data_IF_083669236170
#
_entry.id   IF_083669236170
#
_cell.length_a   1.000
_cell.length_b   1.000
_cell.length_c   1.000
_cell.angle_alpha   90.00
_cell.angle_beta   90.00
_cell.angle_gamma   90.00
#
_symmetry.space_group_name_H-M   'P 1'
#
loop_
_entity.id
_entity.type
_entity.pdbx_description
1 polymer ?
#
# COMPACT_ATOMS: atom_id res chain seq x y z
N UNK A 1 21.73 52.09 15.88
CA UNK A 1 20.96 51.54 14.93
C UNK A 1 21.64 51.05 13.43
N UNK A 2 20.69 49.29 13.70
CA UNK A 2 21.39 48.32 12.49
C UNK A 2 22.38 47.66 12.56
N UNK A 3 22.71 46.53 12.95
CA UNK A 3 23.95 45.20 12.46
C UNK A 3 23.19 44.62 11.69
N UNK A 4 23.98 44.49 10.30
CA UNK A 4 24.01 43.90 9.21
C UNK A 4 24.84 42.73 9.03
N UNK A 5 24.49 41.22 9.26
CA UNK A 5 24.60 40.46 9.97
C UNK A 5 24.90 39.89 8.15
N UNK A 6 25.72 39.35 7.33
CA UNK A 6 26.27 39.32 5.97
C UNK A 6 25.67 37.62 6.36
N UNK A 7 24.86 37.10 5.87
CA UNK A 7 23.94 36.20 5.70
C UNK A 7 23.40 36.02 3.86
N UNK A 8 23.95 35.33 3.27
CA UNK A 8 22.96 34.42 2.42
C UNK A 8 24.58 33.47 1.82
N UNK A 9 25.06 32.17 2.19
CA UNK A 9 25.58 31.61 1.14
C UNK A 9 25.13 29.89 1.97
N UNK A 10 24.10 29.46 2.69
CA UNK A 10 24.00 28.16 3.45
C UNK A 10 22.89 27.87 3.31
N UNK A 11 21.38 28.32 2.76
CA UNK A 11 20.03 28.47 2.36
C UNK A 11 19.85 27.50 1.28
N UNK A 12 21.03 27.42 0.55
CA UNK A 12 20.74 26.87 -0.62
C UNK A 12 21.54 25.48 -0.84
N UNK A 13 21.51 24.81 0.03
CA UNK A 13 21.78 23.45 0.13
C UNK A 13 20.67 21.81 0.95
N UNK A 14 19.97 22.86 1.46
CA UNK A 14 18.58 22.37 1.75
C UNK A 14 17.18 21.85 1.43
N UNK A 15 17.39 22.31 -0.11
CA UNK A 15 16.50 22.18 -0.95
C UNK A 15 16.45 21.31 -2.67
N UNK A 16 17.72 21.15 -2.22
CA UNK A 16 18.30 20.49 -3.78
C UNK A 16 18.64 18.84 -3.45
N UNK A 17 17.94 17.81 -2.86
CA UNK A 17 17.70 16.29 -2.78
C UNK A 17 16.04 15.42 -2.77
N UNK A 18 15.59 16.93 -3.12
CA UNK A 18 14.12 16.68 -3.53
C UNK A 18 13.87 17.21 -4.85
N UNK A 19 15.01 17.20 -5.61
CA UNK A 19 14.56 17.61 -6.80
C UNK A 19 15.48 17.27 -8.48
N UNK A 20 16.46 15.91 -8.07
CA UNK A 20 16.07 15.17 -9.07
C UNK A 20 15.76 14.03 -9.45
N UNK A 21 14.92 14.80 -10.06
CA UNK A 21 13.65 14.21 -11.31
C UNK A 21 14.38 14.46 -12.54
N UNK A 22 15.12 13.88 -13.12
CA UNK A 22 16.08 14.15 -14.54
C UNK A 22 14.69 14.56 -15.14
N UNK A 23 15.27 15.39 -16.40
CA UNK A 23 13.74 16.53 -16.78
C UNK A 23 13.60 16.16 -18.44
N UNK A 24 13.32 14.62 -18.38
CA UNK A 24 12.77 14.23 -19.19
C UNK A 24 11.77 12.79 -18.61
N UNK A 25 10.34 13.31 -18.02
CA UNK A 25 9.33 12.73 -18.03
C UNK A 25 8.21 14.00 -18.21
N UNK A 26 8.47 14.52 -19.09
CA UNK A 26 7.25 15.41 -19.43
C UNK A 26 5.99 14.57 -19.74
N UNK A 27 5.00 13.79 -19.24
CA UNK A 27 3.52 13.16 -19.68
C UNK A 27 3.22 14.48 -20.94
N UNK A 28 3.43 14.06 -21.98
CA UNK A 28 2.73 14.45 -23.17
C UNK A 28 1.36 14.26 -22.96
N UNK A 29 0.31 15.78 -23.08
CA UNK A 29 -0.87 15.67 -22.37
C UNK A 29 -0.93 16.26 -24.14
N UNK A 30 -0.79 15.29 -25.10
CA UNK A 30 -1.57 15.40 -26.32
C UNK A 30 -2.90 15.34 -26.53
N UNK A 31 -3.37 16.38 -26.33
CA UNK A 31 -4.95 16.75 -25.90
C UNK A 31 -5.35 15.91 -27.69
N UNK A 32 -4.71 15.06 -28.16
CA UNK A 32 -5.83 14.14 -28.61
C UNK A 32 -6.99 13.16 -27.71
N UNK A 33 -8.26 13.94 -27.86
CA UNK A 33 -8.99 13.19 -27.56
C UNK A 33 -9.65 12.75 -28.27
N UNK A 34 -8.71 10.97 -28.98
CA UNK A 34 -9.41 9.65 -29.02
C UNK A 34 -9.78 9.27 -27.75
N UNK A 35 -10.84 9.00 -27.50
CA UNK A 35 -11.49 8.52 -26.00
C UNK A 35 -10.37 7.03 -25.98
N UNK A 36 -9.61 6.69 -25.93
CA UNK A 36 -8.17 5.68 -25.11
C UNK A 36 -9.44 4.89 -24.07
N UNK A 37 -10.11 3.74 -24.83
CA UNK A 37 -10.60 2.86 -24.43
C UNK A 37 -9.91 2.61 -23.11
N UNK A 38 -10.23 2.66 -21.76
CA UNK A 38 -9.74 2.30 -20.54
C UNK A 38 -9.34 0.79 -20.54
N UNK A 39 -8.84 0.68 -20.50
CA UNK A 39 -8.02 -0.54 -21.18
C UNK A 39 -8.79 -2.11 -19.79
N UNK A 40 -8.86 -0.95 -18.22
CA UNK A 40 -9.67 -2.01 -17.45
C UNK A 40 -11.25 -2.02 -17.21
N UNK A 41 -11.86 -1.35 -18.26
CA UNK A 41 -13.52 -0.57 -17.97
C UNK A 41 -14.23 -1.76 -18.33
N UNK A 42 -13.93 -2.61 -19.52
CA UNK A 42 -14.54 -4.12 -19.83
C UNK A 42 -13.99 -5.25 -19.85
N UNK A 43 -13.31 -5.43 -19.06
CA UNK A 43 -12.68 -6.70 -19.18
C UNK A 43 -11.81 -7.19 -17.70
N UNK A 44 -12.59 -8.02 -17.26
CA UNK A 44 -11.26 -8.85 -15.77
C UNK A 44 -10.44 -9.16 -16.11
N UNK A 45 -9.61 -8.45 -16.68
CA UNK A 45 -8.12 -9.14 -17.80
C UNK A 45 -7.51 -9.40 -16.58
N UNK A 46 -7.28 -8.88 -15.21
CA UNK A 46 -5.89 -8.81 -13.95
C UNK A 46 -6.40 -10.04 -13.17
N UNK A 47 -7.38 -11.01 -13.43
CA UNK A 47 -7.83 -12.65 -13.04
C UNK A 47 -8.30 -12.13 -12.03
N UNK A 48 -8.15 -13.37 -10.83
CA UNK A 48 -8.51 -13.34 -9.19
C UNK A 48 -7.43 -12.77 -8.20
N UNK A 49 -8.01 -11.85 -7.91
CA UNK A 49 -6.69 -10.91 -6.75
C UNK A 49 -5.87 -9.99 -7.13
N UNK A 50 -5.40 -10.31 -9.01
CA UNK A 50 -5.28 -9.40 -9.63
C UNK A 50 -6.07 -7.67 -9.42
N UNK A 51 -5.41 -6.46 -9.78
CA UNK A 51 -5.55 -5.22 -9.40
C UNK A 51 -5.24 -4.64 -11.07
N UNK A 52 -6.38 -4.10 -11.90
CA UNK A 52 -5.98 -3.34 -13.39
C UNK A 52 -6.05 -1.79 -12.82
N UNK A 53 -4.84 -0.93 -13.37
CA UNK A 53 -5.02 0.15 -12.66
C UNK A 53 -4.49 0.73 -14.42
N UNK A 54 -4.96 1.81 -15.59
CA UNK A 54 -4.48 1.97 -16.73
C UNK A 54 -3.50 2.99 -16.49
N UNK A 55 -3.13 3.34 -15.74
CA UNK A 55 -1.82 4.78 -15.57
C UNK A 55 -0.45 3.47 -15.39
N UNK A 56 -0.74 2.19 -14.96
CA UNK A 56 1.01 1.61 -14.66
C UNK A 56 1.19 0.68 -15.92
N UNK A 57 2.24 0.29 -16.26
CA UNK A 57 3.25 -0.60 -16.79
C UNK A 57 3.77 -1.27 -16.23
N UNK A 58 3.24 -2.38 -15.96
CA UNK A 58 2.59 -3.23 -16.78
C UNK A 58 1.21 -2.64 -15.84
N UNK A 59 -0.40 -2.82 -16.78
CA UNK A 59 -1.56 -2.59 -15.93
C UNK A 59 -1.93 -3.63 -15.29
N UNK A 60 -1.29 -4.43 -14.68
CA UNK A 60 -1.80 -5.75 -14.00
C UNK A 60 -1.03 -5.67 -13.23
N UNK A 61 -1.02 -5.65 -11.46
CA UNK A 61 -0.50 -5.99 -10.83
C UNK A 61 -1.43 -6.93 -9.31
N UNK A 62 -0.55 -8.16 -8.89
CA UNK A 62 -1.23 -8.53 -7.73
C UNK A 62 -1.49 -8.15 -6.33
N UNK A 63 -2.41 -7.86 -5.67
CA UNK A 63 -2.60 -7.31 -4.17
C UNK A 63 -1.13 -7.90 -3.54
N UNK A 64 -1.43 -6.79 -2.90
CA UNK A 64 0.29 -7.02 -1.81
C UNK A 64 0.05 -7.96 -1.05
N UNK A 65 1.08 -8.87 -0.70
CA UNK A 65 0.78 -10.47 0.05
C UNK A 65 0.32 -11.65 -1.37
N UNK A 66 0.11 -10.97 -2.18
CA UNK A 66 -0.15 -12.26 -3.18
C UNK A 66 0.83 -12.35 -4.35
N UNK A 67 0.82 -13.40 -4.92
CA UNK A 67 2.14 -13.48 -5.94
C UNK A 67 1.29 -14.32 -7.28
N UNK A 68 1.97 -14.02 -8.57
CA UNK A 68 1.22 -14.59 -10.04
C UNK A 68 1.02 -16.47 -9.45
N UNK A 69 -0.24 -16.64 -10.10
CA UNK A 69 -0.17 -18.23 -10.07
C UNK A 69 0.48 -18.85 -11.15
N UNK A 70 0.81 -18.20 -12.51
CA UNK A 70 1.97 -18.75 -13.67
C UNK A 70 2.62 -17.53 -13.73
N UNK A 71 3.84 -17.41 -13.27
CA UNK A 71 4.73 -16.47 -13.49
C UNK A 71 5.07 -16.60 -14.57
N UNK A 72 5.22 -17.26 -15.26
CA UNK A 72 5.79 -16.92 -17.09
C UNK A 72 4.71 -16.26 -17.43
N UNK A 73 3.46 -16.80 -17.98
CA UNK A 73 2.35 -15.81 -18.26
C UNK A 73 2.19 -14.74 -17.91
N UNK A 74 2.23 -14.24 -16.84
CA UNK A 74 2.43 -12.96 -16.34
C UNK A 74 3.14 -12.07 -16.76
N UNK A 75 4.20 -12.73 -16.95
CA UNK A 75 5.29 -11.94 -17.56
C UNK A 75 5.42 -11.39 -18.65
N UNK A 76 4.39 -12.13 -19.91
CA UNK A 76 3.88 -12.44 -20.79
C UNK A 76 3.07 -11.59 -21.31
N UNK A 77 2.04 -11.26 -20.30
CA UNK A 77 1.12 -10.42 -20.14
C UNK A 77 -0.39 -11.00 -20.39
N UNK A 78 -0.05 -12.42 -19.92
CA UNK A 78 -1.61 -13.01 -19.61
C UNK A 78 -1.89 -13.07 -18.42
N UNK A 79 -2.57 -11.95 -17.54
CA UNK A 79 -2.86 -12.61 -16.41
C UNK A 79 -4.06 -13.09 -15.55
N UNK A 80 -4.32 -13.90 -17.01
CA UNK A 80 -6.18 -14.62 -16.78
C UNK A 80 -6.10 -15.45 -15.47
N UNK A 81 -4.56 -16.39 -15.55
CA UNK A 81 -4.59 -17.20 -13.99
C UNK A 81 -5.24 -16.13 -13.04
N UNK A 82 -4.66 -14.77 -12.75
CA UNK A 82 -4.90 -13.97 -11.53
C UNK A 82 -3.46 -14.41 -10.58
N UNK A 83 -3.88 -13.95 -9.26
CA UNK A 83 -3.11 -14.31 -8.10
C UNK A 83 -3.46 -15.10 -7.07
N UNK A 84 -2.55 -15.73 -6.48
CA UNK A 84 -2.64 -16.51 -5.09
C UNK A 84 -1.79 -15.99 -3.68
N UNK A 85 -2.36 -15.96 -2.56
CA UNK A 85 -1.80 -15.42 -1.48
C UNK A 85 -0.39 -16.44 -1.67
N UNK A 86 0.90 -15.11 -0.78
CA UNK A 86 1.79 -15.58 -0.80
C UNK A 86 1.90 -16.63 0.93
N UNK A 87 1.11 -16.31 1.39
CA UNK A 87 1.60 -17.12 2.99
C UNK A 87 -0.01 -17.21 3.05
N UNK A 88 -0.68 -18.57 3.63
CA UNK A 88 -1.69 -18.46 4.17
C UNK A 88 -2.29 -17.89 5.02
N UNK A 89 -3.78 -17.89 5.05
CA UNK A 89 -4.15 -17.27 6.42
C UNK A 89 -4.57 -18.19 7.78
N UNK A 90 -4.10 -17.76 8.86
CA UNK A 90 -4.18 -18.26 9.80
C UNK A 90 -5.29 -17.99 10.67
N UNK A 91 -6.28 -18.61 10.60
CA UNK A 91 -7.51 -18.71 11.01
C UNK A 91 -8.06 -19.02 12.65
N UNK A 92 -7.98 -18.61 13.45
CA UNK A 92 -8.48 -19.42 14.41
C UNK A 92 -9.52 -19.47 15.15
N UNK A 93 -10.22 -19.78 15.41
CA UNK A 93 -11.55 -19.99 16.36
C UNK A 93 -11.25 -19.60 17.75
N UNK A 94 -11.62 -18.54 18.20
CA UNK A 94 -11.80 -18.47 19.85
C UNK A 94 -12.84 -19.42 20.57
N UNK A 95 -12.29 -20.65 20.51
CA UNK A 95 -13.20 -21.39 21.04
C UNK A 95 -13.14 -21.02 22.91
N UNK A 96 -14.11 -20.54 23.47
CA UNK A 96 -14.36 -19.99 24.36
C UNK A 96 -14.61 -20.61 25.80
N UNK A 97 -14.12 -22.47 25.20
CA UNK A 97 -14.38 -23.32 26.13
C UNK A 97 -13.42 -23.70 26.67
N UNK A 98 -11.82 -23.67 26.17
CA UNK A 98 -10.85 -23.76 27.14
C UNK A 98 -9.87 -23.13 27.63
N UNK A 99 -9.83 -22.87 28.63
CA UNK A 99 -8.99 -22.51 29.65
C UNK A 99 -7.38 -22.97 29.90
N UNK A 100 -7.19 -24.02 28.74
CA UNK A 100 -6.21 -24.49 28.92
C UNK A 100 -5.35 -24.97 27.68
N UNK A 101 -5.51 -24.14 26.42
CA UNK A 101 -4.42 -24.09 25.38
C UNK A 101 -3.92 -22.93 25.19
N UNK A 102 -3.24 -22.45 26.44
CA UNK A 102 -2.14 -21.46 26.06
C UNK A 102 -1.71 -21.60 24.65
N UNK A 103 -1.63 -20.08 24.15
CA UNK A 103 -1.38 -19.74 22.90
C UNK A 103 0.58 -20.36 22.41
N UNK A 104 0.30 -21.88 21.97
CA UNK A 104 1.99 -22.25 22.30
C UNK A 104 2.70 -22.43 20.95
N UNK A 105 1.95 -21.19 20.26
CA UNK A 105 2.62 -20.62 18.93
C UNK A 105 2.23 -18.99 19.23
N UNK A 106 3.69 -18.28 19.03
CA UNK A 106 2.97 -17.28 19.00
C UNK A 106 2.67 -16.50 17.48
N UNK A 107 1.88 -17.36 17.40
CA UNK A 107 1.24 -16.99 15.83
C UNK A 107 0.26 -15.61 16.21
N UNK A 108 0.64 -14.81 15.41
CA UNK A 108 -0.11 -13.69 15.39
C UNK A 108 -1.72 -13.34 14.42
N UNK A 109 -2.48 -13.26 15.22
CA UNK A 109 -3.81 -13.45 14.18
C UNK A 109 -3.79 -12.70 13.00
N UNK A 110 -4.47 -13.04 11.76
CA UNK A 110 -4.74 -12.47 10.37
C UNK A 110 -4.80 -10.77 10.52
N UNK A 111 -4.53 -10.04 9.80
CA UNK A 111 -5.33 -8.83 9.54
C UNK A 111 -5.28 -8.50 8.24
N UNK A 112 -5.81 -6.85 7.97
CA UNK A 112 -6.06 -6.29 6.99
C UNK A 112 -5.03 -5.02 6.03
N UNK A 113 -4.61 -5.10 4.85
CA UNK A 113 -4.34 -4.53 4.19
C UNK A 113 -5.50 -3.41 3.13
N UNK A 114 -5.23 -2.30 3.57
CA UNK A 114 -5.85 -1.65 2.52
C UNK A 114 -5.83 -1.10 1.27
N UNK A 115 -6.99 -1.19 0.17
CA UNK A 115 -6.51 -0.61 -0.87
C UNK A 115 -7.92 0.29 -1.35
N UNK A 116 -7.10 1.76 -1.88
CA UNK A 116 -8.32 3.01 -2.14
C UNK A 116 -8.72 3.42 -3.56
N UNK A 117 -9.80 3.85 -3.57
CA UNK A 117 -10.20 4.23 -5.05
C UNK A 117 -10.65 3.02 -5.73
N UNK A 118 -11.02 1.95 -5.54
CA UNK A 118 -11.23 0.66 -6.28
C UNK A 118 -12.89 0.88 -6.94
N UNK A 119 -12.78 -0.04 -8.03
CA UNK A 119 -13.68 -0.60 -8.34
C UNK A 119 -13.63 -1.88 -8.24
N UNK A 120 -14.78 -2.84 -7.21
CA UNK A 120 -14.68 -4.55 -7.36
C UNK A 120 -16.12 -5.03 -7.48
N UNK A 121 -15.74 -5.41 -8.56
CA UNK A 121 -17.11 -6.60 -8.81
C UNK A 121 -16.88 -7.83 -8.32
N UNK A 122 -18.56 -8.11 -7.44
CA UNK A 122 -18.62 -9.31 -6.47
C UNK A 122 -19.45 -9.53 -6.44
N UNK A 123 -20.11 -10.67 -5.26
CA UNK A 123 -21.61 -10.45 -4.29
C UNK A 123 -20.56 -10.23 -3.18
N UNK A 124 -20.67 -8.71 -2.55
CA UNK A 124 -20.82 -8.46 -1.28
C UNK A 124 -21.81 -8.88 -0.17
N UNK A 125 -21.58 -9.61 0.82
CA UNK A 125 -22.89 -9.93 1.72
C UNK A 125 -22.63 -8.28 2.92
N UNK A 126 -23.87 -7.93 2.89
CA UNK A 126 -24.14 -7.23 4.02
C UNK A 126 -24.15 -7.64 5.76
N UNK A 127 -23.20 -6.52 6.38
CA UNK A 127 -23.56 -6.84 7.61
C UNK A 127 -24.20 -5.97 8.89
N UNK A 128 -24.97 -6.23 9.15
CA UNK A 128 -25.83 -5.06 10.44
C UNK A 128 -25.00 -4.90 11.54
N UNK A 129 -23.62 -4.49 11.42
CA UNK A 129 -22.80 -3.92 12.77
C UNK A 129 -21.95 -2.69 12.51
N UNK A 130 -21.86 -1.68 13.44
CA UNK A 130 -21.29 -0.65 13.36
C UNK A 130 -20.14 -0.75 12.64
N UNK A 131 -19.40 0.39 12.22
CA UNK A 131 -18.08 0.66 11.03
C UNK A 131 -16.98 -0.32 11.96
N UNK A 132 -16.97 0.09 13.53
CA UNK A 132 -15.59 -0.29 14.21
C UNK A 132 -15.62 -1.56 14.53
N UNK A 133 -16.76 -2.43 14.32
CA UNK A 133 -16.84 -3.61 14.48
C UNK A 133 -16.91 -5.03 13.20
N UNK A 134 -16.71 -3.72 11.93
CA UNK A 134 -16.79 -4.97 10.53
C UNK A 134 -15.12 -5.50 10.55
N UNK A 135 -14.17 -4.74 10.63
CA UNK A 135 -13.12 -5.77 10.67
C UNK A 135 -13.14 -7.10 11.76
N UNK A 136 -13.52 -7.20 13.35
CA UNK A 136 -13.50 -7.74 14.13
C UNK A 136 -14.38 -8.88 13.55
N UNK A 137 -15.59 -8.84 13.21
CA UNK A 137 -16.92 -9.88 12.31
C UNK A 137 -16.06 -10.35 11.43
N UNK A 138 -15.37 -9.86 10.17
CA UNK A 138 -15.03 -10.41 8.95
C UNK A 138 -13.53 -11.45 9.85
N UNK A 139 -12.38 -11.01 10.86
CA UNK A 139 -11.44 -11.77 11.94
C UNK A 139 -12.28 -12.66 12.22
N UNK A 140 -13.34 -12.84 12.67
CA UNK A 140 -14.11 -14.12 13.36
C UNK A 140 -14.56 -15.29 12.39
N UNK A 141 -15.17 -14.35 11.06
CA UNK A 141 -15.46 -15.72 10.17
C UNK A 141 -14.24 -16.31 9.06
N UNK A 142 -13.71 -17.12 9.25
CA UNK A 142 -12.44 -17.71 8.46
C UNK A 142 -13.04 -17.74 6.71
N UNK A 143 -14.46 -17.48 6.58
CA UNK A 143 -14.35 -17.68 4.85
C UNK A 143 -14.24 -16.21 4.76
N UNK A 144 -14.46 -14.89 5.85
CA UNK A 144 -14.70 -13.97 5.40
C UNK A 144 -12.53 -13.36 4.58
N UNK A 145 -12.98 -12.64 3.36
CA UNK A 145 -11.34 -12.69 2.71
C UNK A 145 -11.15 -11.31 2.08
N UNK A 146 -12.47 -10.27 2.87
CA UNK A 146 -12.22 -9.08 2.54
C UNK A 146 -13.71 -8.47 3.15
N UNK A 147 -13.26 -6.98 3.68
CA UNK A 147 -14.78 -6.23 3.90
C UNK A 147 -14.39 -4.51 3.59
N UNK A 148 -15.38 -4.52 3.77
CA UNK A 148 -15.67 -2.32 2.81
C UNK A 148 -16.47 -1.85 4.13
N UNK A 149 -16.71 -0.82 4.24
CA UNK A 149 -17.46 -0.08 5.01
C UNK A 149 -17.64 1.67 4.50
N UNK A 150 -18.91 1.82 4.40
CA UNK A 150 -19.13 3.32 3.76
C UNK A 150 -20.10 3.31 4.45
N UNK A 151 -20.43 4.91 5.10
CA UNK A 151 -21.71 5.61 6.06
C UNK A 151 -22.86 5.07 5.44
N UNK A 152 -23.04 5.05 3.88
CA UNK A 152 -24.57 4.87 2.92
C UNK A 152 -24.45 3.66 3.30
N UNK A 153 -23.97 2.59 3.01
CA UNK A 153 -24.35 1.13 2.65
C UNK A 153 -23.76 -0.16 3.85
N UNK A 154 -23.31 0.81 4.72
CA UNK A 154 -22.88 -0.04 5.80
C UNK A 154 -21.65 -0.80 5.77
N UNK A 155 -20.73 -1.97 6.75
CA UNK A 155 -20.03 -2.78 6.63
C UNK A 155 -20.82 -3.90 5.88
N UNK A 156 -19.89 -4.12 4.45
CA UNK A 156 -19.83 -5.41 3.56
C UNK A 156 -18.87 -6.32 3.60
N UNK A 157 -19.03 -7.37 3.54
CA UNK A 157 -18.06 -8.32 3.28
C UNK A 157 -17.92 -9.66 2.37
N UNK A 158 -17.06 -9.88 1.72
CA UNK A 158 -16.55 -11.24 0.83
C UNK A 158 -16.07 -12.19 0.98
N UNK A 159 -16.76 -13.48 1.08
CA UNK A 159 -16.61 -14.75 1.53
C UNK A 159 -15.72 -15.64 0.23
N UNK A 160 -15.67 -15.05 -1.04
CA UNK A 160 -15.53 -16.06 -2.38
C UNK A 160 -14.36 -14.64 -3.00
N UNK A 161 -13.91 -14.85 -4.05
CA UNK A 161 -12.31 -14.72 -4.77
C UNK A 161 -13.11 -13.66 -5.02
N UNK A 162 -12.07 -12.13 -4.93
CA UNK A 162 -12.05 -11.24 -5.18
C UNK A 162 -11.64 -10.90 -6.90
N UNK A 163 -12.27 -10.09 -7.75
CA UNK A 163 -12.42 -10.69 -9.40
C UNK A 163 -12.14 -8.68 -9.93
N UNK A 164 -11.94 -8.71 -10.68
CA UNK A 164 -12.73 -7.26 -11.60
C UNK A 164 -11.86 -6.11 -10.57
N UNK A 165 -11.11 -6.39 -10.10
CA UNK A 165 -10.50 -4.69 -9.10
C UNK A 165 -9.89 -4.03 -10.17
N UNK A 166 -10.53 -2.87 -9.80
CA UNK A 166 -9.85 -1.82 -11.10
C UNK A 166 -9.78 -0.65 -10.21
N UNK A 167 -8.44 0.12 -10.17
CA UNK A 167 -7.64 1.07 -9.30
C UNK A 167 -8.47 2.23 -10.59
N UNK A 168 -9.07 3.04 -9.77
CA UNK A 168 -9.84 4.63 -10.67
C UNK A 168 -8.21 5.65 -10.31
N UNK A 169 -7.98 5.84 -11.33
CA UNK A 169 -7.30 7.18 -11.39
C UNK A 169 -7.34 8.66 -10.67
N UNK A 170 -8.88 8.93 -10.43
CA UNK A 170 -9.32 9.95 -9.59
C UNK A 170 -10.72 9.56 -8.93
N UNK A 171 -11.11 10.14 -7.95
CA UNK A 171 -12.44 10.74 -7.41
C UNK A 171 -13.71 9.73 -6.96
N UNK A 172 -13.54 8.09 -7.22
CA UNK A 172 -15.16 7.39 -7.97
C UNK A 172 -15.17 5.99 -6.92
N UNK A 173 -13.88 5.93 -6.44
CA UNK A 173 -13.83 4.51 -6.16
C UNK A 173 -13.61 4.23 -4.08
N UNK A 174 -14.43 3.06 -4.04
CA UNK A 174 -14.41 2.47 -2.53
C UNK A 174 -12.78 2.19 -1.96
N UNK A 175 -13.04 2.01 -0.55
CA UNK A 175 -11.95 1.63 -0.12
C UNK A 175 -12.39 0.02 0.29
N UNK A 176 -10.97 -0.98 0.19
CA UNK A 176 -11.56 -2.26 0.39
C UNK A 176 -10.13 -2.45 1.14
N UNK A 177 -10.67 -3.71 2.36
CA UNK A 177 -9.44 -4.23 3.48
C UNK A 177 -9.47 -5.32 3.10
N UNK A 178 -9.00 -6.24 2.48
CA UNK A 178 -8.49 -7.62 2.28
C UNK A 178 -7.26 -7.98 3.36
N UNK A 179 -8.00 -9.33 3.65
CA UNK A 179 -7.52 -10.26 4.96
C UNK A 179 -5.95 -10.50 4.50
N UNK A 180 -5.25 -10.62 5.06
CA UNK A 180 -3.71 -11.23 5.01
C UNK A 180 -2.97 -11.68 5.83
N UNK A 181 -2.32 -12.68 6.08
CA UNK A 181 -2.08 -13.37 6.83
C UNK A 181 -0.32 -12.49 7.99
N UNK A 182 -0.61 -12.56 9.05
CA UNK A 182 0.25 -11.76 10.36
C UNK A 182 1.26 -10.95 9.21
N UNK A 183 2.59 -12.16 8.98
CA UNK A 183 3.51 -11.92 9.08
C UNK A 183 3.43 -11.04 7.54
N UNK A 184 2.60 -10.42 6.38
CA UNK A 184 2.56 -9.36 5.17
C UNK A 184 2.37 -8.22 5.80
N UNK A 185 1.82 -7.64 7.56
CA UNK A 185 1.77 -6.85 7.95
C UNK A 185 3.20 -6.25 8.64
N UNK A 186 3.74 -7.09 9.27
CA UNK A 186 5.23 -7.03 9.55
C UNK A 186 6.22 -6.06 8.66
N UNK A 187 6.16 -6.70 7.48
CA UNK A 187 7.22 -6.66 6.67
C UNK A 187 7.37 -4.94 6.01
N UNK A 188 6.06 -4.21 6.72
CA UNK A 188 5.48 -2.87 6.16
C UNK A 188 6.43 -1.96 7.46
N UNK A 189 6.49 -2.11 8.43
CA UNK A 189 6.71 -1.79 9.63
C UNK A 189 8.55 -2.19 9.66
N UNK A 190 9.16 -3.16 9.12
CA UNK A 190 10.26 -3.23 9.09
C UNK A 190 11.05 -2.08 8.31
N UNK A 191 10.37 -2.09 7.27
CA UNK A 191 10.70 -1.21 6.01
C UNK A 191 10.59 0.77 6.24
N UNK A 192 9.75 0.81 7.24
CA UNK A 192 9.82 1.90 7.38
C UNK A 192 10.40 2.33 8.75
N UNK A 193 11.11 1.30 9.41
CA UNK A 193 12.05 1.57 10.73
C UNK A 193 13.47 1.46 10.02
N UNK A 194 13.63 0.82 8.94
CA UNK A 194 15.11 1.27 8.09
C UNK A 194 15.15 2.40 7.82
N UNK A 195 14.12 3.18 6.77
CA UNK A 195 14.21 4.13 6.05
C UNK A 195 14.46 5.63 7.61
N UNK A 196 13.86 5.55 8.50
CA UNK A 196 13.56 6.01 9.69
C UNK A 196 15.12 6.38 9.98
N UNK A 197 15.83 5.07 10.52
CA UNK A 197 17.12 5.12 11.07
C UNK A 197 17.84 5.63 10.15
N UNK A 198 17.83 5.32 8.96
CA UNK A 198 19.18 5.93 7.90
C UNK A 198 19.14 7.33 7.84
N UNK A 199 17.65 8.28 7.46
CA UNK A 199 17.41 9.49 7.20
C UNK A 199 17.99 10.08 8.79
N UNK A 200 17.80 9.65 10.15
CA UNK A 200 18.05 10.18 11.37
C UNK A 200 19.56 10.11 11.20
N UNK A 201 20.28 8.77 11.02
CA UNK A 201 21.52 8.81 11.02
C UNK A 201 22.25 9.35 9.96
N UNK A 202 22.40 9.91 8.25
CA UNK A 202 22.44 11.25 7.34
C UNK A 202 22.66 12.51 8.17
N UNK A 203 21.30 12.63 8.75
CA UNK A 203 21.48 14.03 9.30
C UNK A 203 21.79 14.38 10.62
N UNK A 204 22.45 13.42 11.42
CA UNK A 204 23.07 13.43 12.37
C UNK A 204 24.65 13.45 12.34
N UNK A 205 25.32 12.68 11.15
CA UNK A 205 26.43 12.78 10.26
C UNK A 205 26.44 14.16 9.47
N UNK A 206 25.53 14.70 9.09
CA UNK A 206 25.85 16.20 8.30
C UNK A 206 25.86 17.10 9.13
N UNK A 207 25.61 16.81 10.51
CA UNK A 207 25.28 18.03 11.48
C UNK A 207 26.43 18.11 12.48
N UNK A 208 27.24 17.15 12.30
CA UNK A 208 29.21 16.45 13.11
C UNK A 208 29.38 17.09 11.71
N UNK A 209 29.82 16.73 10.61
CA UNK A 209 30.05 17.18 9.40
C UNK A 209 30.23 18.94 9.20
N UNK A 210 29.43 19.59 8.87
CA UNK A 210 28.84 20.92 9.65
C UNK A 210 29.76 21.52 10.43
N UNK A 211 29.20 21.03 11.80
CA UNK A 211 30.34 21.20 13.24
C UNK A 211 31.63 21.60 12.74
N UNK A 212 32.12 20.60 12.47
CA UNK A 212 33.93 20.24 12.06
C UNK A 212 34.15 20.93 10.93
N UNK A 213 33.76 21.67 10.27
CA UNK A 213 34.12 22.85 9.16
C UNK A 213 33.75 23.80 10.00
N UNK A 214 32.99 24.37 10.73
CA UNK A 214 32.82 25.80 11.08
C UNK A 214 33.89 25.81 12.21
N UNK A 215 33.97 25.24 12.94
CA UNK A 215 35.32 25.25 14.10
C UNK A 215 36.48 25.10 13.27
N UNK A 216 36.99 24.67 12.09
CA UNK A 216 37.98 25.09 11.46
C UNK A 216 38.17 26.23 10.75
N UNK A 217 37.46 26.75 10.42
CA UNK A 217 36.99 28.03 9.92
C UNK A 217 37.29 28.91 10.52
N UNK A 218 36.53 28.58 12.17
CA UNK A 218 36.90 29.66 13.08
C UNK A 218 38.54 29.90 13.83
N UNK A 219 39.24 29.06 13.49
CA UNK A 219 40.65 28.64 13.85
C UNK A 219 41.65 29.37 12.77
N UNK A 220 40.73 30.15 11.35
CA UNK A 220 41.78 30.81 10.71
C UNK A 220 41.64 32.32 10.44
N UNK A 221 41.12 33.11 11.93
CA UNK A 221 40.69 34.67 11.44
C UNK A 221 41.53 34.75 13.29
#
# INVERSE_FOLDING_TARGET
MIIQEDYPKLAFIFVTLFSFCPRFCTPQTNNNAAATRNTCENSARCGAFGICNSQDSPICTCLRGFQPLKKQEWDSGNWTAGCSRKVPLECRFENNNNNNTSSRNGTKEDGFLKIEMIKISGYAQPLLVPETECPKQCLMNCSCIAYAHNSDLGCMFWNSTLFDIQKFPSGSGSDLFFRVANSELDLKKIVIALVVIGVTLLSICMYFSWKRVVQKRGIYM
#
